data_IF_624816466814
#
_entry.id   IF_624816466814
#
_cell.length_a   1.000
_cell.length_b   1.000
_cell.length_c   1.000
_cell.angle_alpha   90.00
_cell.angle_beta   90.00
_cell.angle_gamma   90.00
#
_symmetry.space_group_name_H-M   'P 1'
#
loop_
_entity.id
_entity.type
_entity.pdbx_description
1 polymer ?
#
# COMPACT_ATOMS: atom_id res chain seq x y z
N UNK A 1 -0.83 6.31 -12.25
CA UNK A 1 -0.21 5.54 -11.08
C UNK A 1 1.00 6.65 -10.27
N UNK A 2 1.03 6.51 -8.94
CA UNK A 2 1.85 7.62 -8.26
C UNK A 2 2.81 7.11 -8.23
N UNK A 3 3.53 5.71 -7.84
CA UNK A 3 4.53 4.85 -7.58
C UNK A 3 4.09 3.20 -8.16
N UNK A 4 5.54 3.18 -9.47
CA UNK A 4 5.30 1.82 -9.62
C UNK A 4 6.85 1.52 -9.41
N UNK A 5 7.32 0.50 -8.56
CA UNK A 5 8.17 -0.17 -8.41
C UNK A 5 8.52 -1.52 -7.66
N UNK A 6 9.61 -2.09 -7.91
CA UNK A 6 10.06 -3.20 -7.22
C UNK A 6 10.61 -2.46 -5.19
N UNK A 7 9.88 -3.50 -4.67
CA UNK A 7 10.38 -3.22 -3.24
C UNK A 7 10.49 -4.83 -2.56
N UNK A 8 11.69 -4.35 -1.48
CA UNK A 8 11.36 -5.38 -0.34
C UNK A 8 10.42 -5.42 0.91
N UNK A 9 9.08 -6.52 0.96
CA UNK A 9 8.24 -5.85 2.27
C UNK A 9 8.50 -7.40 2.51
N UNK A 10 8.93 -6.91 4.18
CA UNK A 10 8.91 -8.17 4.80
C UNK A 10 10.11 -9.55 4.57
N UNK A 11 10.89 -9.02 3.23
CA UNK A 11 12.22 -10.25 3.42
C UNK A 11 11.69 -10.62 2.04
N UNK A 12 10.39 -10.33 1.25
CA UNK A 12 9.74 -10.89 0.31
C UNK A 12 9.83 -9.64 -1.14
N UNK A 13 10.43 -10.15 -2.41
CA UNK A 13 9.76 -8.98 -3.17
C UNK A 13 8.59 -8.72 -4.39
N UNK A 14 8.08 -7.45 -3.71
CA UNK A 14 6.87 -6.87 -4.47
C UNK A 14 7.19 -6.24 -5.63
N UNK A 15 6.22 -6.33 -6.95
CA UNK A 15 6.06 -4.95 -7.63
C UNK A 15 4.66 -4.50 -6.97
N UNK A 16 5.32 -2.92 -6.45
CA UNK A 16 3.86 -2.47 -5.57
C UNK A 16 3.95 -1.30 -7.01
N UNK A 17 2.49 -1.00 -6.84
CA UNK A 17 1.93 -0.38 -7.61
C UNK A 17 0.80 0.23 -6.73
N UNK A 18 0.66 2.35 -7.11
CA UNK A 18 -0.03 2.86 -6.22
C UNK A 18 -0.53 3.85 -7.04
N UNK A 19 -2.09 3.83 -6.84
CA UNK A 19 -2.87 4.99 -7.49
C UNK A 19 -3.90 5.62 -6.39
N UNK A 20 -3.93 6.42 -7.42
CA UNK A 20 -5.03 7.52 -6.18
C UNK A 20 -6.03 8.37 -7.50
N UNK A 21 -7.35 8.64 -6.31
CA UNK A 21 -8.38 9.16 -7.46
C UNK A 21 -8.31 10.55 -7.38
N UNK A 22 -7.29 10.79 -6.31
CA UNK A 22 -6.69 12.67 -5.31
C UNK A 22 -7.76 12.41 -3.88
N UNK A 23 -8.83 11.57 -3.99
CA UNK A 23 -9.09 11.05 -2.14
C UNK A 23 -8.24 10.00 -2.11
N UNK A 24 -8.95 9.03 -1.96
CA UNK A 24 -8.32 7.47 -1.60
C UNK A 24 -7.20 7.32 -2.06
N UNK A 25 -6.18 6.56 -1.40
CA UNK A 25 -4.75 5.58 -2.25
C UNK A 25 -5.04 3.79 -2.00
N UNK A 26 -5.09 3.50 -3.48
CA UNK A 26 -5.35 2.10 -3.37
C UNK A 26 -3.73 1.72 -3.86
N UNK A 27 -3.17 0.60 -2.97
CA UNK A 27 -1.91 0.00 -3.47
C UNK A 27 -1.74 -1.10 -3.39
N UNK A 28 -1.51 -1.86 -4.36
CA UNK A 28 -1.12 -2.85 -4.52
C UNK A 28 0.20 -3.63 -4.71
N UNK A 29 0.42 -4.64 -4.02
CA UNK A 29 1.56 -5.56 -4.14
C UNK A 29 1.77 -6.65 -4.71
N UNK A 30 2.29 -7.21 -6.23
CA UNK A 30 2.74 -8.50 -6.80
C UNK A 30 3.51 -9.18 -6.54
N UNK A 31 3.79 -10.53 -5.73
CA UNK A 31 4.40 -11.41 -5.37
C UNK A 31 5.68 -11.24 -6.45
N UNK A 32 6.38 -11.52 -6.85
CA UNK A 32 7.42 -12.23 -8.20
C UNK A 32 7.68 -13.16 -8.53
N UNK A 33 7.23 -13.58 -9.51
CA UNK A 33 7.57 -15.47 -10.15
C UNK A 33 6.72 -16.80 -9.55
N UNK A 34 6.25 -16.39 -8.27
CA UNK A 34 5.02 -17.32 -7.73
C UNK A 34 3.32 -16.80 -8.03
N UNK A 35 2.77 -17.82 -8.81
CA UNK A 35 2.08 -17.51 -9.07
C UNK A 35 0.39 -17.69 -7.60
N UNK A 36 1.34 -16.37 -6.50
CA UNK A 36 0.41 -17.23 -5.62
C UNK A 36 0.61 -15.42 -4.86
N UNK A 37 -0.87 -14.92 -4.76
CA UNK A 37 -1.24 -13.77 -3.73
C UNK A 37 -0.72 -12.76 -4.19
N UNK A 38 -1.70 -11.27 -5.06
CA UNK A 38 -2.15 -10.04 -4.52
C UNK A 38 -2.52 -9.41 -3.59
N UNK A 39 -1.68 -8.68 -2.73
CA UNK A 39 -2.05 -7.86 -1.51
C UNK A 39 -2.53 -7.05 -2.03
N UNK A 40 -3.96 -6.32 -1.74
CA UNK A 40 -4.25 -4.88 -1.66
C UNK A 40 -4.63 -4.51 -0.47
N UNK A 41 -4.34 -3.06 -0.64
CA UNK A 41 -4.94 -2.21 0.65
C UNK A 41 -5.25 -0.89 0.08
N UNK A 42 -6.66 -0.35 0.69
CA UNK A 42 -7.49 0.81 -0.38
C UNK A 42 -7.06 1.57 2.11
N UNK A 43 -6.13 2.70 1.40
CA UNK A 43 -5.83 3.72 2.13
C UNK A 43 -7.42 4.38 1.72
N UNK A 44 -8.26 4.84 3.11
CA UNK A 44 -8.99 6.15 3.19
C UNK A 44 -8.63 7.43 3.14
N UNK A 45 -9.86 8.24 2.56
CA UNK A 45 -9.30 9.93 1.92
C UNK A 45 -8.63 10.58 3.47
N UNK A 46 -8.91 9.98 4.53
CA UNK A 46 -8.33 10.51 5.64
C UNK A 46 -6.91 10.18 6.02
N UNK A 47 -6.56 8.77 6.16
CA UNK A 47 -5.33 7.99 6.44
C UNK A 47 -4.27 9.03 5.17
N UNK A 48 -5.20 8.71 3.49
CA UNK A 48 -4.35 9.23 2.31
C UNK A 48 -3.98 10.54 2.67
N UNK A 49 -4.90 11.76 3.47
CA UNK A 49 -4.35 13.16 3.47
C UNK A 49 -3.09 13.36 4.53
N UNK A 50 -3.41 12.60 5.54
CA UNK A 50 -2.10 12.53 6.44
C UNK A 50 -0.84 12.14 6.02
N UNK A 51 -1.01 10.96 5.50
CA UNK A 51 0.57 10.47 4.90
C UNK A 51 0.66 11.17 3.59
N UNK A 52 0.30 11.72 2.68
CA UNK A 52 0.69 12.53 1.95
C UNK A 52 1.29 13.73 2.91
N UNK A 53 0.50 14.45 3.81
CA UNK A 53 1.57 15.57 4.76
C UNK A 53 2.38 15.26 5.07
N UNK A 54 2.51 14.33 5.97
CA UNK A 54 3.35 13.70 6.81
C UNK A 54 4.80 12.96 5.97
N UNK A 55 4.68 12.85 4.72
CA UNK A 55 5.71 12.21 3.62
C UNK A 55 6.05 13.40 2.53
N UNK A 56 5.63 14.71 3.09
CA UNK A 56 5.72 16.02 1.76
C UNK A 56 5.27 15.66 0.29
N UNK A 57 4.08 14.69 0.30
CA UNK A 57 4.04 13.89 -0.82
C UNK A 57 4.73 13.36 -1.65
N UNK A 58 5.57 12.83 -0.85
CA UNK A 58 7.08 11.54 -1.85
C UNK A 58 6.06 9.79 -1.22
N UNK A 59 5.13 9.06 -2.68
CA UNK A 59 4.67 8.30 -2.41
C UNK A 59 5.92 7.22 -2.10
N UNK A 60 7.04 7.01 -2.25
CA UNK A 60 8.35 5.81 -2.35
C UNK A 60 8.33 5.99 -0.65
N UNK A 61 8.24 7.22 0.29
CA UNK A 61 8.12 7.46 1.33
C UNK A 61 7.01 6.76 2.03
N UNK A 62 5.99 6.49 1.76
CA UNK A 62 5.16 6.16 1.86
C UNK A 62 5.07 4.77 1.88
N UNK A 63 5.30 4.23 0.88
CA UNK A 63 5.74 3.04 0.37
C UNK A 63 6.74 1.45 1.20
N UNK A 64 7.96 2.83 2.05
CA UNK A 64 8.90 2.43 2.54
C UNK A 64 8.21 1.90 3.80
N UNK A 65 7.41 2.20 4.39
CA UNK A 65 6.13 1.98 5.59
C UNK A 65 5.18 0.92 5.26
N UNK A 66 5.36 -0.15 4.23
CA UNK A 66 4.47 -0.77 4.14
C UNK A 66 4.85 -2.41 4.70
N UNK A 67 3.91 -2.94 5.15
CA UNK A 67 4.18 -4.23 5.94
C UNK A 67 3.20 -5.33 5.45
N UNK A 68 3.71 -6.46 5.00
CA UNK A 68 3.15 -7.62 5.16
C UNK A 68 2.34 -8.43 6.83
N UNK A 69 1.35 -8.59 7.40
CA UNK A 69 0.78 -8.86 8.43
C UNK A 69 -0.22 -9.88 8.38
N UNK A 70 0.96 -11.71 8.03
CA UNK A 70 -0.41 -12.94 7.98
C UNK A 70 -0.48 -12.63 6.11
N UNK A 71 -2.25 -12.47 6.07
CA UNK A 71 -2.33 -12.16 4.21
C UNK A 71 -2.51 -10.91 4.54
N UNK A 72 -2.70 -9.49 4.50
CA UNK A 72 -2.75 -8.03 4.21
C UNK A 72 -1.37 -7.24 4.50
N UNK A 73 -1.55 -6.53 3.41
CA UNK A 73 -1.33 -5.14 3.34
C UNK A 73 -1.42 -4.29 4.24
N UNK A 74 -0.42 -4.19 5.29
CA UNK A 74 -1.00 -2.58 6.00
C UNK A 74 0.62 -1.84 5.68
N UNK A 75 0.23 -0.39 6.54
CA UNK A 75 0.98 0.43 6.86
C UNK A 75 1.49 0.24 7.84
N UNK A 76 2.55 0.87 8.48
CA UNK A 76 3.40 0.77 9.75
C UNK A 76 3.51 2.09 10.46
N UNK A 77 2.54 3.13 10.19
CA UNK A 77 2.26 4.45 10.40
C UNK A 77 1.66 5.11 11.75
N UNK A 78 1.91 5.83 12.79
CA UNK A 78 1.67 5.90 13.92
C UNK A 78 0.20 7.24 12.96
N UNK A 79 -1.37 6.90 14.24
CA UNK A 79 -2.15 8.00 13.97
C UNK A 79 -3.32 6.93 13.15
N UNK A 80 -2.86 6.11 12.03
CA UNK A 80 -3.64 5.55 10.70
C UNK A 80 -4.88 4.90 11.81
N UNK A 81 -5.81 5.46 10.83
CA UNK A 81 -7.47 4.54 11.35
C UNK A 81 -7.33 3.08 10.70
N UNK A 82 -8.00 2.06 11.12
CA UNK A 82 -7.60 1.04 10.34
C UNK A 82 -8.09 0.57 9.11
N UNK A 83 -7.46 0.42 7.45
CA UNK A 83 -8.33 0.63 6.69
C UNK A 83 -8.50 -0.60 6.50
N UNK A 84 -9.47 -0.67 4.97
CA UNK A 84 -10.36 -1.53 5.09
C UNK A 84 -9.34 -2.52 3.91
N UNK A 85 -8.93 -3.85 4.10
CA UNK A 85 -8.48 -4.66 3.24
C UNK A 85 -9.23 -4.41 1.49
N UNK A 86 -9.23 -4.98 0.05
CA UNK A 86 -9.88 -4.46 -0.75
C UNK A 86 -9.97 -6.47 -0.98
N UNK A 87 -11.39 -6.77 -0.72
CA UNK A 87 -11.91 -7.46 -0.96
C UNK A 87 -12.39 -7.93 -2.19
N UNK A 88 -12.02 -8.93 -3.15
CA UNK A 88 -12.48 -8.91 -4.38
C UNK A 88 -13.85 -9.33 -4.29
N UNK A 89 -14.86 -8.51 -4.39
CA UNK A 89 -16.12 -8.98 -4.87
C UNK A 89 -16.13 -9.36 -6.43
N UNK A 90 -16.39 -11.22 -6.27
CA UNK A 90 -16.56 -12.08 -7.57
C UNK A 90 -18.26 -11.35 -7.97
#
# INVERSE_FOLDING_TARGET
>A
YVLKEGKQISGEFFLVEMATDGRSLAITAYEGDKKRETLELLVSEKNHRQLYRDHNGDYNAIAAKLRVAGAKLVLDHEGLIPDVPMNRTM
#
